data_IF_950191907450
#
_entry.id   IF_950191907450
#
_cell.length_a   1.000
_cell.length_b   1.000
_cell.length_c   1.000
_cell.angle_alpha   90.00
_cell.angle_beta   90.00
_cell.angle_gamma   90.00
#
_symmetry.space_group_name_H-M   'P 1'
#
loop_
_entity.id
_entity.type
_entity.pdbx_description
1 polymer ?
#
# COMPACT_ATOMS: atom_id res chain seq x y z
N UNK A 1 8.12 -0.65 -33.06
CA UNK A 1 7.99 0.26 -31.90
C UNK A 1 9.51 -0.03 -31.68
N UNK A 2 10.42 1.06 -31.32
CA UNK A 2 12.03 0.83 -31.22
C UNK A 2 11.82 0.94 -29.76
N UNK A 3 12.56 -0.47 -29.22
CA UNK A 3 12.67 -0.16 -27.94
C UNK A 3 14.21 0.48 -27.79
N UNK A 4 13.66 2.23 -27.01
CA UNK A 4 14.37 3.12 -26.78
C UNK A 4 14.47 2.40 -25.26
N UNK A 5 16.60 2.49 -24.52
CA UNK A 5 16.55 1.81 -23.43
C UNK A 5 16.44 2.77 -22.36
N UNK A 6 14.98 2.95 -22.51
CA UNK A 6 14.40 3.83 -21.08
C UNK A 6 13.88 2.65 -20.31
N UNK A 7 14.23 2.67 -18.82
CA UNK A 7 13.85 1.64 -17.97
C UNK A 7 12.09 1.98 -17.69
N UNK A 8 11.65 0.06 -18.17
CA UNK A 8 10.24 -0.02 -17.38
C UNK A 8 9.78 1.30 -16.65
N UNK A 9 8.73 1.84 -16.89
CA UNK A 9 7.89 2.67 -16.00
C UNK A 9 7.70 1.59 -14.42
N UNK A 10 7.69 2.28 -13.86
CA UNK A 10 7.28 1.63 -11.89
C UNK A 10 6.01 1.60 -11.98
N UNK A 11 5.52 0.75 -10.85
CA UNK A 11 4.40 0.03 -10.96
C UNK A 11 3.87 0.35 -9.59
N UNK A 12 3.34 1.34 -9.44
CA UNK A 12 2.49 2.02 -8.01
C UNK A 12 1.44 0.91 -7.60
N UNK A 13 1.51 0.62 -6.46
CA UNK A 13 0.05 -0.71 -5.97
C UNK A 13 -0.63 0.29 -4.55
N UNK A 14 -1.54 0.47 -4.76
CA UNK A 14 -2.39 1.37 -3.80
C UNK A 14 -3.44 0.12 -2.85
N UNK A 15 -2.95 0.04 -1.85
CA UNK A 15 -3.76 -0.62 -0.94
C UNK A 15 -5.11 -0.07 -0.19
N UNK A 16 -6.19 -0.66 -0.67
CA UNK A 16 -7.33 -0.20 -0.61
C UNK A 16 -7.97 -0.45 0.86
N UNK A 17 -8.59 0.15 1.74
CA UNK A 17 -9.29 1.55 0.92
C UNK A 17 -8.86 2.39 1.05
N UNK A 18 -8.08 2.34 2.55
CA UNK A 18 -7.51 3.88 3.56
C UNK A 18 -6.67 4.58 2.83
N UNK A 19 -5.90 3.98 1.70
CA UNK A 19 -4.49 4.83 0.83
C UNK A 19 -5.44 5.82 -0.28
N UNK A 20 -6.49 5.37 -0.61
CA UNK A 20 -6.86 5.85 -1.60
C UNK A 20 -6.49 7.74 -2.26
N UNK A 21 -7.16 8.44 -1.20
CA UNK A 21 -6.66 9.63 -1.05
C UNK A 21 -5.09 10.05 -1.31
N UNK A 22 -4.19 9.43 -0.21
CA UNK A 22 -3.04 9.69 -0.32
C UNK A 22 -2.11 8.89 -1.65
N UNK A 23 -2.47 8.15 -2.25
CA UNK A 23 -2.43 7.48 -3.33
C UNK A 23 -2.75 8.50 -4.30
N UNK A 24 -4.07 8.87 -4.70
CA UNK A 24 -4.57 9.62 -5.60
C UNK A 24 -3.39 10.75 -6.11
N UNK A 25 -3.22 11.52 -4.83
CA UNK A 25 -2.49 12.98 -4.62
C UNK A 25 -0.22 12.45 -4.72
N UNK A 26 -0.09 11.01 -4.54
CA UNK A 26 0.97 11.14 -5.31
C UNK A 26 1.34 10.73 -6.63
N UNK A 27 0.15 10.05 -6.97
CA UNK A 27 0.69 9.87 -8.35
C UNK A 27 -0.15 10.97 -9.36
N UNK A 28 -0.92 12.36 -9.10
CA UNK A 28 -0.63 13.16 -9.91
C UNK A 28 0.73 14.07 -9.92
N UNK A 29 1.32 13.67 -8.88
CA UNK A 29 2.46 14.42 -8.34
C UNK A 29 3.89 13.92 -8.90
N UNK A 30 3.76 12.45 -9.29
CA UNK A 30 5.29 12.07 -9.54
C UNK A 30 6.09 12.69 -11.03
N UNK A 31 5.00 13.28 -12.01
CA UNK A 31 6.02 13.92 -13.22
C UNK A 31 6.45 12.95 -14.08
N UNK A 32 6.35 11.70 -13.95
CA UNK A 32 6.96 10.68 -14.70
C UNK A 32 5.52 9.42 -15.22
N UNK A 33 5.89 8.65 -15.96
CA UNK A 33 4.94 7.44 -16.67
C UNK A 33 5.05 6.24 -15.55
N UNK A 34 4.44 6.25 -14.87
CA UNK A 34 3.74 4.97 -14.27
C UNK A 34 2.55 3.94 -14.47
N UNK A 35 2.82 2.89 -14.11
CA UNK A 35 1.54 2.04 -14.14
C UNK A 35 1.11 1.90 -12.83
N UNK A 36 -0.45 1.65 -12.55
CA UNK A 36 -1.21 1.66 -11.49
C UNK A 36 -1.93 0.51 -11.45
N UNK A 37 -1.74 -0.19 -9.77
CA UNK A 37 -2.72 -1.36 -9.79
C UNK A 37 -3.30 -1.02 -8.47
N UNK A 38 -4.11 -2.22 -7.72
CA UNK A 38 -5.21 -1.87 -6.61
C UNK A 38 -5.00 -3.47 -6.14
N UNK A 39 -4.42 -3.71 -4.65
CA UNK A 39 -4.84 -4.36 -4.13
C UNK A 39 -6.14 -4.46 -2.59
N UNK A 40 -6.47 -5.31 -1.95
CA UNK A 40 -7.50 -5.08 -1.05
C UNK A 40 -7.42 -6.03 -0.11
N UNK A 41 -6.63 -6.16 1.28
CA UNK A 41 -6.68 -7.03 2.04
C UNK A 41 -7.42 -6.60 3.42
N UNK A 42 -7.70 -7.53 4.02
CA UNK A 42 -8.76 -7.49 5.36
C UNK A 42 -8.11 -8.32 6.46
N UNK A 43 -7.77 -7.74 7.43
CA UNK A 43 -7.51 -9.00 8.57
C UNK A 43 -8.46 -9.22 9.12
N UNK A 44 -8.81 -10.80 9.34
CA UNK A 44 -9.24 -11.41 10.51
C UNK A 44 -8.95 -12.08 11.59
N UNK A 45 -9.71 -11.95 12.55
CA UNK A 45 -9.36 -12.29 13.69
C UNK A 45 -10.36 -13.46 13.95
N UNK A 46 -9.97 -14.57 13.72
CA UNK A 46 -10.80 -16.26 14.25
C UNK A 46 -10.11 -16.62 15.30
N UNK A 47 -11.11 -17.04 16.45
CA UNK A 47 -11.37 -17.68 17.51
C UNK A 47 -10.37 -18.67 17.38
N UNK A 48 -10.23 -19.64 16.47
CA UNK A 48 -9.56 -20.83 16.44
C UNK A 48 -7.99 -20.60 16.16
N UNK A 49 -7.28 -19.68 16.43
CA UNK A 49 -5.84 -19.27 15.67
C UNK A 49 -5.74 -19.09 14.48
N UNK A 50 -6.44 -18.82 13.66
CA UNK A 50 -6.65 -18.50 12.02
C UNK A 50 -6.75 -17.42 11.75
N UNK A 51 -5.96 -16.44 12.78
CA UNK A 51 -6.21 -14.83 12.36
C UNK A 51 -4.90 -14.82 11.11
N UNK A 52 -5.45 -13.84 10.41
CA UNK A 52 -4.74 -14.21 8.67
C UNK A 52 -5.01 -12.68 8.22
N UNK A 53 -4.86 -12.91 6.56
CA UNK A 53 -4.79 -11.53 5.71
C UNK A 53 -5.46 -12.31 4.67
N UNK A 54 -6.88 -11.68 4.33
CA UNK A 54 -7.34 -12.47 3.07
C UNK A 54 -7.55 -11.30 1.95
N UNK A 55 -7.42 -11.76 1.06
CA UNK A 55 -7.52 -10.44 -0.68
C UNK A 55 -8.49 -10.67 -1.00
N UNK A 56 -9.69 -9.55 -0.98
CA UNK A 56 -10.86 -9.36 -1.74
C UNK A 56 -10.67 -8.40 -3.09
N UNK A 57 -9.73 -8.13 -3.35
CA UNK A 57 -9.24 -7.51 -4.38
C UNK A 57 -7.63 -8.40 -4.52
N UNK A 58 -7.60 -9.03 -5.91
CA UNK A 58 -5.89 -9.44 -6.40
C UNK A 58 -5.34 -8.49 -7.27
N UNK A 59 -3.36 -8.74 -7.28
CA UNK A 59 -3.40 -7.66 -8.04
C UNK A 59 -3.57 -8.42 -9.83
N UNK A 60 -3.51 -7.30 -10.82
CA UNK A 60 -3.91 -7.95 -12.10
C UNK A 60 -2.84 -7.84 -13.33
N UNK A 61 -1.46 -6.82 -12.63
CA UNK A 61 -0.62 -6.62 -13.33
C UNK A 61 0.56 -7.56 -13.06
N UNK A 62 1.26 -8.13 -13.88
CA UNK A 62 2.86 -8.85 -14.06
C UNK A 62 3.44 -7.68 -13.93
N UNK A 63 4.37 -8.33 -12.73
CA UNK A 63 5.28 -7.36 -11.94
C UNK A 63 6.88 -8.26 -12.39
N UNK A 64 6.66 -9.03 -13.22
CA UNK A 64 8.26 -9.61 -13.26
C UNK A 64 9.00 -8.42 -14.30
N UNK A 65 9.91 -8.50 -13.78
CA UNK A 65 11.21 -7.66 -13.71
C UNK A 65 10.83 -6.26 -13.31
N UNK A 66 9.82 -5.82 -12.74
CA UNK A 66 9.44 -4.53 -12.37
C UNK A 66 10.00 -4.13 -11.35
N UNK A 67 9.88 -2.69 -11.27
CA UNK A 67 10.26 -1.64 -9.74
C UNK A 67 9.06 -1.60 -9.64
N UNK A 68 8.17 -2.45 -7.91
CA UNK A 68 7.51 -1.72 -7.49
C UNK A 68 7.43 -0.82 -6.44
N UNK A 69 6.15 -0.31 -6.08
CA UNK A 69 6.20 0.60 -4.80
C UNK A 69 4.89 0.02 -4.19
N UNK A 70 4.69 -0.40 -2.98
CA UNK A 70 3.24 -0.42 -2.22
C UNK A 70 3.25 0.52 -1.26
N UNK A 71 1.79 1.08 -1.70
CA UNK A 71 1.19 2.23 -1.11
C UNK A 71 0.52 2.21 0.02
N UNK A 72 0.33 2.40 0.92
CA UNK A 72 -0.48 2.13 2.21
C UNK A 72 -0.48 3.63 3.12
N UNK A 73 -2.09 4.00 3.34
CA UNK A 73 -1.95 5.14 4.35
C UNK A 73 -1.35 4.97 5.66
N UNK A 74 -1.14 3.86 6.39
CA UNK A 74 -0.88 3.56 7.48
C UNK A 74 0.00 1.87 7.84
N UNK A 75 1.53 2.11 8.35
CA UNK A 75 1.54 0.51 8.87
C UNK A 75 1.99 1.21 10.28
N UNK A 76 1.01 0.18 11.15
CA UNK A 76 1.56 -0.53 12.61
C UNK A 76 2.26 -1.12 12.85
N UNK A 77 2.05 -2.51 12.76
CA UNK A 77 2.54 -4.13 13.25
C UNK A 77 2.96 -4.57 11.94
N UNK A 78 2.87 -4.05 11.13
CA UNK A 78 3.15 -4.31 9.27
C UNK A 78 2.97 -6.05 9.31
N UNK A 79 2.01 -6.48 10.20
CA UNK A 79 0.89 -7.82 9.50
C UNK A 79 0.48 -7.44 8.07
N UNK A 80 -0.57 -6.59 7.97
CA UNK A 80 -1.05 -6.50 6.37
C UNK A 80 -0.07 -6.20 5.08
N UNK A 81 0.99 -5.62 5.92
CA UNK A 81 2.28 -5.30 4.78
C UNK A 81 2.85 -6.39 4.37
N UNK A 82 3.09 -7.48 5.45
CA UNK A 82 3.43 -8.37 5.27
C UNK A 82 3.13 -9.62 4.05
N UNK A 83 1.77 -9.71 4.52
CA UNK A 83 0.91 -10.32 3.18
C UNK A 83 0.79 -9.59 1.96
N UNK A 84 0.64 -8.61 1.61
CA UNK A 84 0.67 -7.67 0.84
C UNK A 84 2.18 -7.96 -0.03
N UNK A 85 3.40 -7.94 0.74
CA UNK A 85 5.07 -7.51 0.37
C UNK A 85 4.69 -9.01 -0.70
N UNK A 86 4.53 -10.11 0.32
CA UNK A 86 4.69 -11.45 -0.22
C UNK A 86 3.76 -11.93 -1.29
N UNK A 87 2.68 -11.34 -1.80
CA UNK A 87 2.05 -11.58 -2.76
C UNK A 87 2.65 -10.43 -3.80
N UNK A 88 3.30 -9.14 -4.04
CA UNK A 88 3.94 -8.92 -4.42
C UNK A 88 5.30 -9.59 -4.93
N UNK A 89 5.81 -10.28 -4.56
CA UNK A 89 7.05 -11.18 -4.55
C UNK A 89 6.89 -11.87 -5.22
N UNK A 90 5.95 -12.83 -5.01
CA UNK A 90 5.18 -13.37 -5.80
C UNK A 90 4.92 -13.43 -7.55
N UNK A 91 4.74 -12.22 -7.50
CA UNK A 91 5.04 -11.74 -9.16
C UNK A 91 3.78 -10.78 -9.67
N UNK A 92 2.85 -10.56 -8.31
CA UNK A 92 1.23 -9.73 -8.51
C UNK A 92 0.19 -10.74 -8.98
N UNK A 93 -0.09 -10.53 -11.01
CA UNK A 93 -0.80 -11.17 -11.20
C UNK A 93 -0.90 -13.16 -10.81
N UNK A 94 -1.94 -14.01 -10.96
CA UNK A 94 -2.21 -14.98 -10.66
C UNK A 94 -1.30 -15.60 -11.64
N UNK A 95 -0.99 -15.43 -13.18
CA UNK A 95 -0.48 -15.96 -14.33
C UNK A 95 1.35 -15.37 -14.50
N UNK A 96 1.57 -14.49 -13.33
CA UNK A 96 2.59 -13.86 -13.42
C UNK A 96 4.07 -14.93 -13.56
N UNK A 97 5.19 -14.61 -14.20
CA UNK A 97 5.80 -15.29 -14.96
C UNK A 97 7.36 -15.10 -14.15
N UNK A 98 7.48 -14.22 -13.47
CA UNK A 98 8.41 -14.50 -12.05
C UNK A 98 8.54 -13.49 -11.18
N UNK A 99 9.52 -12.72 -10.82
CA UNK A 99 9.36 -11.60 -9.58
C UNK A 99 10.14 -10.46 -10.30
N UNK A 100 8.96 -8.91 -9.17
CA UNK A 100 10.41 -8.05 -9.45
C UNK A 100 11.04 -7.70 -8.96
N UNK A 101 11.68 -6.63 -9.73
CA UNK A 101 13.07 -6.36 -9.65
C UNK A 101 13.51 -5.63 -8.25
N UNK A 102 12.98 -5.17 -8.10
CA UNK A 102 12.50 -4.36 -6.45
C UNK A 102 11.30 -4.13 -6.12
N UNK A 103 11.26 -4.04 -4.61
CA UNK A 103 10.50 -3.85 -4.42
C UNK A 103 10.08 -3.13 -2.87
N UNK A 104 9.44 -1.53 -2.89
CA UNK A 104 9.59 -0.68 -1.61
C UNK A 104 8.15 -0.30 -1.25
N UNK A 105 8.22 0.36 0.12
CA UNK A 105 7.06 0.03 1.18
C UNK A 105 7.14 1.94 1.01
N UNK A 106 6.08 2.53 0.56
CA UNK A 106 5.73 4.00 1.00
C UNK A 106 4.40 3.73 1.50
N UNK A 107 4.36 4.70 2.90
CA UNK A 107 3.57 4.97 3.69
C UNK A 107 3.44 6.54 3.89
N UNK A 108 1.86 6.97 4.75
CA UNK A 108 1.37 7.93 4.82
C UNK A 108 2.18 8.13 5.64
N UNK A 109 1.98 7.21 7.12
CA UNK A 109 2.18 7.08 8.30
C UNK A 109 2.90 5.61 8.94
N UNK A 110 3.68 6.13 9.47
CA UNK A 110 4.76 4.79 10.14
C UNK A 110 4.53 5.24 11.92
N UNK A 111 3.17 4.25 12.02
CA UNK A 111 2.97 4.39 13.46
C UNK A 111 3.82 4.05 14.81
N UNK A 112 5.09 3.06 13.94
CA UNK A 112 5.89 2.10 15.16
C UNK A 112 7.17 2.57 14.37
N UNK A 113 7.67 3.48 13.95
CA UNK A 113 8.82 3.27 13.13
C UNK A 113 9.90 2.36 13.80
N UNK A 114 10.92 1.63 12.70
CA UNK A 114 11.67 0.59 13.12
C UNK A 114 11.15 -0.80 13.49
N UNK A 115 9.68 -0.92 13.80
CA UNK A 115 9.04 -2.56 13.71
C UNK A 115 8.79 -3.10 12.37
N UNK A 116 8.51 -2.31 11.20
CA UNK A 116 8.49 -3.03 10.08
C UNK A 116 9.77 -1.91 9.50
N UNK A 117 9.76 -2.81 8.09
CA UNK A 117 10.90 -1.92 7.55
C UNK A 117 9.92 -0.52 6.36
N UNK A 118 9.52 0.23 6.68
CA UNK A 118 9.42 1.58 5.26
C UNK A 118 10.62 2.07 4.62
N UNK A 119 10.33 2.07 3.37
CA UNK A 119 11.51 2.61 2.37
C UNK A 119 11.05 4.21 2.54
N UNK A 120 9.42 4.72 2.22
CA UNK A 120 9.09 6.30 2.45
C UNK A 120 8.10 5.98 3.12
N UNK A 121 8.71 7.17 4.47
CA UNK A 121 7.26 7.89 5.24
C UNK A 121 6.97 9.70 4.99
N UNK A 122 5.60 10.03 5.44
CA UNK A 122 5.04 11.30 5.46
C UNK A 122 5.96 11.69 6.99
N UNK A 123 4.79 10.58 7.94
CA UNK A 123 4.88 10.86 9.45
C UNK A 123 5.13 10.08 9.75
N UNK A 124 6.62 9.58 10.41
CA UNK A 124 7.00 8.91 11.01
C UNK A 124 6.55 9.00 13.06
N UNK A 125 6.66 7.87 13.48
CA UNK A 125 6.45 7.80 14.98
C UNK A 125 5.23 8.37 15.40
N UNK A 126 4.23 8.89 14.36
CA UNK A 126 2.58 9.30 14.89
C UNK A 126 2.11 8.59 16.27
N UNK A 127 2.44 7.76 17.09
CA UNK A 127 1.75 7.47 18.18
C UNK A 127 0.94 6.78 18.42
N UNK A 128 -0.20 6.75 19.15
CA UNK A 128 -1.31 5.67 19.06
C UNK A 128 -2.83 6.43 19.03
N UNK A 129 -2.71 7.70 18.37
CA UNK A 129 -3.51 8.63 17.99
C UNK A 129 -4.70 7.47 16.83
N UNK A 130 -6.33 7.84 16.92
CA UNK A 130 -6.68 7.43 15.95
C UNK A 130 -7.35 8.34 14.51
N UNK A 131 -6.77 8.07 13.94
CA UNK A 131 -6.96 9.21 12.76
C UNK A 131 -8.38 8.87 11.64
N UNK A 132 -8.86 9.70 11.79
CA UNK A 132 -10.12 10.46 10.55
C UNK A 132 -9.79 10.97 9.61
N UNK A 133 -10.50 10.58 8.29
CA UNK A 133 -10.02 12.05 7.38
C UNK A 133 -9.03 11.57 6.28
N UNK A 134 -8.83 12.19 5.18
CA UNK A 134 -7.82 11.71 3.97
C UNK A 134 -7.54 10.18 3.89
N UNK A 135 -8.55 9.98 3.23
CA UNK A 135 -8.83 8.18 3.31
C UNK A 135 -8.98 7.54 5.26
N UNK A 136 -8.11 7.24 5.97
CA UNK A 136 -8.80 7.34 7.47
C UNK A 136 -9.91 7.25 7.56
N UNK A 137 -10.81 6.13 8.35
CA UNK A 137 -12.05 6.07 8.76
C UNK A 137 -12.57 5.95 10.12
N UNK A 138 -13.51 5.91 10.59
CA UNK A 138 -14.61 5.66 11.58
C UNK A 138 -15.30 4.72 11.06
N UNK A 139 -15.87 3.87 11.77
CA UNK A 139 -16.77 2.79 11.45
C UNK A 139 -17.60 2.99 10.07
N UNK A 140 -16.46 3.42 8.55
CA UNK A 140 -16.11 3.46 7.25
C UNK A 140 -16.76 4.66 6.48
N UNK A 141 -16.56 5.74 7.93
CA UNK A 141 -17.11 6.89 7.14
C UNK A 141 -15.92 7.63 7.45
N UNK A 142 -16.30 9.17 7.26
CA UNK A 142 -15.20 9.97 7.61
C UNK A 142 -13.83 9.64 5.90
N UNK A 143 -13.50 8.90 5.48
CA UNK A 143 -12.92 8.92 4.52
C UNK A 143 -12.90 10.16 3.92
N UNK A 144 -13.64 10.66 3.38
CA UNK A 144 -13.86 11.97 2.14
C UNK A 144 -13.31 13.70 3.38
N UNK A 145 -12.92 13.20 4.43
CA UNK A 145 -12.79 14.79 5.03
C UNK A 145 -11.34 15.01 3.92
N UNK A 146 -11.41 16.10 3.93
CA UNK A 146 -9.81 16.87 3.61
C UNK A 146 -8.69 16.45 3.57
N UNK A 147 -8.83 16.90 5.07
CA UNK A 147 -7.64 16.64 5.82
C UNK A 147 -7.89 15.24 7.20
N UNK A 148 -6.24 15.32 7.64
CA UNK A 148 -6.20 14.24 8.73
C UNK A 148 -6.93 15.22 10.05
N UNK A 149 -7.54 14.49 11.21
CA UNK A 149 -7.69 14.30 12.52
C UNK A 149 -7.54 13.46 13.32
N UNK A 150 -7.64 13.89 14.43
CA UNK A 150 -7.40 13.14 15.65
C UNK A 150 -9.00 12.94 15.91
N UNK A 151 -9.33 11.42 16.27
CA UNK A 151 -11.26 11.24 16.29
C UNK A 151 -11.65 11.16 17.64
N UNK A 152 -10.50 11.62 19.10
CA UNK A 152 -10.63 12.36 20.31
C UNK A 152 -10.57 13.43 20.24
N UNK A 153 -10.41 14.43 19.35
CA UNK A 153 -10.22 15.76 19.72
C UNK A 153 -11.50 16.61 19.32
#
# INVERSE_FOLDING_TARGET
HKASGNPSPPVLICVLNGAFMFFSDLVKDMGIEIEVDFIRARSYTGTDNSAGVSFTKELEIDLTGKRVYIVDDMVDTGKTMNAVKEKVLKGGAPDAKGRPQDVKVVTLVDRKSGTYPVDFTCFPEMGEEWFVGYGFDLNGLCRNYRNIYDSKA
#
